data_IF_093942204705
#
_entry.id   IF_093942204705
#
_cell.length_a   1.000
_cell.length_b   1.000
_cell.length_c   1.000
_cell.angle_alpha   90.00
_cell.angle_beta   90.00
_cell.angle_gamma   90.00
#
_symmetry.space_group_name_H-M   'P 1'
#
loop_
_entity.id
_entity.type
_entity.pdbx_description
1 polymer ?
#
# COMPACT_ATOMS: atom_id res chain seq x y z
N UNK A 1 -21.82 3.25 -17.30
CA UNK A 1 -20.62 3.89 -16.46
C UNK A 1 -19.67 4.03 -17.36
N UNK A 2 -18.59 5.01 -17.07
CA UNK A 2 -17.76 4.95 -18.32
C UNK A 2 -16.42 4.72 -18.21
N UNK A 3 -15.17 3.66 -18.43
CA UNK A 3 -13.76 2.98 -18.45
C UNK A 3 -13.13 4.08 -17.89
N UNK A 4 -13.34 5.11 -18.16
CA UNK A 4 -12.01 6.22 -17.54
C UNK A 4 -12.59 6.97 -16.17
N UNK A 5 -11.39 6.68 -15.04
CA UNK A 5 -11.67 6.73 -13.75
C UNK A 5 -11.42 8.39 -13.51
N UNK A 6 -12.23 9.50 -12.69
CA UNK A 6 -11.92 10.83 -12.91
C UNK A 6 -11.96 10.84 -11.23
N UNK A 7 -10.80 11.55 -10.64
CA UNK A 7 -10.68 12.14 -9.65
C UNK A 7 -11.84 12.95 -9.42
N UNK A 8 -12.13 12.56 -7.98
CA UNK A 8 -13.47 14.05 -7.29
C UNK A 8 -12.72 14.89 -6.64
N UNK A 9 -12.64 16.31 -7.06
CA UNK A 9 -12.21 17.30 -6.30
C UNK A 9 -12.01 17.42 -4.78
N UNK A 10 -11.04 17.57 -4.17
CA UNK A 10 -10.72 17.96 -2.66
C UNK A 10 -12.15 18.28 -2.19
N UNK A 11 -12.30 19.84 -2.22
CA UNK A 11 -13.87 20.44 -1.28
C UNK A 11 -14.91 19.01 -1.37
N UNK A 12 -15.14 18.65 -2.93
CA UNK A 12 -16.16 17.76 -2.92
C UNK A 12 -15.99 16.83 -2.17
N UNK A 13 -14.76 15.93 -1.79
CA UNK A 13 -15.00 14.61 -0.78
C UNK A 13 -15.01 15.28 0.72
N UNK A 14 -14.61 16.34 0.60
CA UNK A 14 -14.84 17.10 2.06
C UNK A 14 -16.17 16.93 2.85
N UNK A 15 -17.18 17.92 1.28
CA UNK A 15 -18.59 18.14 1.57
C UNK A 15 -19.16 16.86 1.51
N UNK A 16 -18.60 15.61 0.83
CA UNK A 16 -19.73 14.60 1.28
C UNK A 16 -19.29 13.51 2.53
N UNK A 17 -17.82 13.75 2.89
CA UNK A 17 -18.20 13.22 4.02
C UNK A 17 -19.12 13.54 4.98
N UNK A 18 -18.54 15.02 4.80
CA UNK A 18 -19.87 15.95 6.18
C UNK A 18 -21.37 15.51 5.82
N UNK A 19 -21.34 16.19 4.79
CA UNK A 19 -23.09 15.67 4.24
C UNK A 19 -23.10 14.80 4.54
N UNK A 20 -22.66 13.51 4.32
CA UNK A 20 -22.86 12.07 3.92
C UNK A 20 -23.19 11.88 5.88
N UNK A 21 -22.13 12.15 6.58
CA UNK A 21 -21.94 11.77 8.19
C UNK A 21 -23.53 12.49 9.13
N UNK A 22 -23.53 13.60 8.33
CA UNK A 22 -24.90 14.52 8.92
C UNK A 22 -26.14 13.87 8.62
N UNK A 23 -26.37 13.50 7.54
CA UNK A 23 -27.97 12.39 7.42
C UNK A 23 -27.61 11.58 7.91
N UNK A 24 -26.46 10.37 7.76
CA UNK A 24 -26.75 8.92 7.51
C UNK A 24 -25.72 8.06 8.86
N UNK A 25 -24.82 8.93 9.20
CA UNK A 25 -23.75 8.67 10.13
C UNK A 25 -22.51 7.63 9.34
N UNK A 26 -22.57 8.10 8.32
CA UNK A 26 -21.72 6.98 7.34
C UNK A 26 -20.83 7.83 6.77
N UNK A 27 -19.12 7.21 6.40
CA UNK A 27 -18.70 8.41 5.49
C UNK A 27 -18.71 6.95 4.40
N UNK A 28 -18.44 7.30 3.27
CA UNK A 28 -18.79 6.62 2.08
C UNK A 28 -19.23 5.22 2.41
N UNK A 29 -20.52 4.86 2.55
CA UNK A 29 -20.69 3.81 3.09
C UNK A 29 -20.15 3.12 4.32
N UNK A 30 -19.83 3.32 5.12
CA UNK A 30 -19.28 2.79 6.33
C UNK A 30 -19.82 3.26 7.33
N UNK A 31 -20.91 2.78 8.33
CA UNK A 31 -21.67 3.48 9.07
C UNK A 31 -20.39 3.84 10.52
N UNK A 32 -20.92 4.82 11.08
CA UNK A 32 -20.05 5.11 12.28
C UNK A 32 -19.88 4.35 13.39
N UNK A 33 -20.55 3.01 13.40
CA UNK A 33 -20.47 2.15 14.49
C UNK A 33 -19.99 1.17 14.28
N UNK A 34 -18.89 0.90 12.71
CA UNK A 34 -18.17 0.19 12.08
C UNK A 34 -16.88 1.04 12.04
N UNK A 35 -16.42 1.49 12.71
CA UNK A 35 -15.49 2.71 12.43
C UNK A 35 -14.75 2.28 13.63
N UNK A 36 -13.26 1.59 13.17
CA UNK A 36 -12.49 0.92 14.09
C UNK A 36 -11.84 1.72 15.04
N UNK A 37 -11.92 1.76 16.54
CA UNK A 37 -11.40 2.10 17.48
C UNK A 37 -10.57 1.64 18.11
N UNK A 38 -9.54 1.90 18.12
CA UNK A 38 -8.18 0.81 19.13
C UNK A 38 -8.13 0.93 20.37
N UNK A 39 -8.41 0.05 21.24
CA UNK A 39 -8.76 0.45 22.80
C UNK A 39 -7.46 0.05 23.66
N UNK A 40 -6.36 -0.85 22.60
CA UNK A 40 -5.12 -0.87 23.27
C UNK A 40 -4.00 0.00 23.20
N UNK A 41 -2.82 0.06 23.93
CA UNK A 41 -1.96 1.24 23.67
C UNK A 41 -0.84 0.69 22.82
N UNK A 42 -0.67 -0.71 22.32
CA UNK A 42 0.39 -0.89 22.14
C UNK A 42 0.93 -0.49 20.30
N UNK A 43 1.72 -0.36 19.77
CA UNK A 43 2.34 0.14 18.97
C UNK A 43 3.46 -0.37 18.11
N UNK A 44 3.47 0.21 17.17
CA UNK A 44 4.26 -0.97 16.54
C UNK A 44 5.34 -0.08 15.29
N UNK A 45 6.55 -0.18 15.14
CA UNK A 45 7.29 1.23 14.44
C UNK A 45 8.27 0.25 13.24
N UNK A 46 7.73 0.76 12.25
CA UNK A 46 8.38 0.56 10.98
C UNK A 46 9.01 1.66 10.60
N UNK A 47 10.43 1.03 10.37
CA UNK A 47 11.64 2.11 9.63
C UNK A 47 11.67 3.25 10.51
N UNK A 48 11.60 3.38 11.39
CA UNK A 48 11.59 4.69 12.40
C UNK A 48 10.37 5.34 12.85
N UNK A 49 9.36 4.80 12.01
CA UNK A 49 7.75 5.39 12.49
C UNK A 49 6.84 4.73 12.99
N UNK A 50 6.28 5.15 13.59
CA UNK A 50 5.17 4.79 14.88
C UNK A 50 3.94 3.98 13.87
N UNK A 51 3.07 3.24 14.17
CA UNK A 51 1.92 2.70 13.64
C UNK A 51 0.92 1.85 14.41
N UNK A 52 -0.27 2.24 14.82
CA UNK A 52 -1.31 2.04 15.80
C UNK A 52 -1.63 0.74 15.40
N UNK A 53 -1.53 0.34 14.33
CA UNK A 53 -2.05 -1.25 14.09
C UNK A 53 -0.57 -1.83 12.72
N UNK A 54 -0.65 -3.18 12.73
CA UNK A 54 0.55 -4.09 11.53
C UNK A 54 -0.38 -4.17 10.34
N UNK A 55 -1.36 -3.41 10.09
CA UNK A 55 -2.37 -3.79 9.13
C UNK A 55 -2.90 -2.88 7.95
N UNK A 56 -2.86 -3.43 7.01
CA UNK A 56 -3.38 -2.13 6.12
C UNK A 56 -3.76 -2.92 4.62
N UNK A 57 -3.77 -2.13 3.62
CA UNK A 57 -4.49 -1.98 2.77
C UNK A 57 -2.81 -2.51 1.66
N UNK A 58 -2.50 -3.12 1.04
CA UNK A 58 -1.21 -3.26 -0.22
C UNK A 58 -1.65 -2.48 -1.41
N UNK A 59 -0.58 -2.67 -2.04
CA UNK A 59 -0.76 -2.05 -3.37
C UNK A 59 -1.52 -2.64 -4.04
N UNK A 60 -2.51 -1.63 -4.62
CA UNK A 60 -3.75 -2.41 -5.84
C UNK A 60 -4.69 -1.26 -5.73
N UNK A 61 -6.02 -2.03 -6.61
CA UNK A 61 -7.26 -1.07 -6.68
C UNK A 61 -7.53 -0.52 -5.44
N UNK A 62 -7.42 -1.26 -4.27
CA UNK A 62 -7.89 -0.21 -2.97
C UNK A 62 -7.35 0.64 -2.58
N UNK A 63 -6.11 1.31 -2.94
CA UNK A 63 -5.34 2.22 -2.57
C UNK A 63 -5.28 3.15 -4.00
N UNK A 64 -5.57 2.68 -5.03
CA UNK A 64 -5.80 4.10 -5.86
C UNK A 64 -6.45 5.29 -5.88
N UNK A 65 -7.82 5.15 -4.93
CA UNK A 65 -8.90 6.25 -4.91
C UNK A 65 -8.84 6.55 -3.23
N UNK A 66 -8.49 8.15 -3.09
CA UNK A 66 -8.54 8.39 -1.79
C UNK A 66 -9.86 7.90 -1.25
N UNK A 67 -10.99 7.60 -1.21
CA UNK A 67 -11.93 7.12 -0.99
C UNK A 67 -11.91 5.83 -0.57
N UNK A 68 -10.75 5.32 -1.20
CA UNK A 68 -11.04 3.43 -0.48
C UNK A 68 -9.75 3.84 0.67
N UNK A 69 -8.66 4.50 0.63
CA UNK A 69 -7.94 5.06 1.19
C UNK A 69 -8.34 5.83 2.64
N UNK A 70 -9.36 6.39 2.66
CA UNK A 70 -10.34 6.72 3.98
C UNK A 70 -10.71 5.80 4.40
N UNK A 71 -11.76 4.80 3.62
CA UNK A 71 -12.55 3.28 3.89
C UNK A 71 -11.83 2.42 4.27
N UNK A 72 -10.67 2.57 3.89
CA UNK A 72 -9.66 1.68 4.47
C UNK A 72 -9.07 1.52 6.03
N UNK A 73 -8.91 3.18 6.48
CA UNK A 73 -8.39 3.79 7.58
C UNK A 73 -9.81 3.31 8.74
N UNK A 74 -11.06 4.02 7.87
CA UNK A 74 -11.86 3.90 9.27
C UNK A 74 -12.21 2.85 9.62
N UNK A 75 -12.35 1.35 8.70
CA UNK A 75 -11.92 0.12 9.26
C UNK A 75 -10.76 -0.57 9.68
N UNK A 76 -9.59 0.50 10.04
CA UNK A 76 -8.59 -0.02 10.81
C UNK A 76 -7.09 0.02 10.37
N UNK A 77 -7.27 -0.03 8.52
CA UNK A 77 -6.22 0.01 7.91
C UNK A 77 -5.33 1.07 8.65
N UNK A 78 -3.99 0.89 8.79
CA UNK A 78 -2.67 1.78 9.34
C UNK A 78 -2.08 2.04 8.48
N UNK A 79 -1.27 0.72 8.38
CA UNK A 79 0.37 0.87 7.47
C UNK A 79 -0.43 0.72 5.75
N UNK A 80 -0.52 1.84 4.96
CA UNK A 80 -0.88 2.26 3.87
C UNK A 80 -0.17 2.37 2.88
N UNK A 81 -0.02 0.86 2.06
CA UNK A 81 0.97 0.81 1.21
C UNK A 81 -0.01 1.68 -0.31
N UNK A 82 0.37 2.40 -1.08
CA UNK A 82 -0.09 2.94 -1.89
C UNK A 82 0.36 2.33 -3.75
N UNK A 83 -0.93 2.12 -4.34
CA UNK A 83 -1.15 1.91 -5.47
C UNK A 83 0.39 2.42 -6.20
N UNK A 84 0.77 0.97 -6.90
CA UNK A 84 2.43 0.89 -7.78
C UNK A 84 2.10 1.82 -8.39
N UNK A 85 2.76 3.09 -9.02
CA UNK A 85 3.07 3.78 -9.86
C UNK A 85 4.18 3.41 -10.86
N UNK A 86 4.51 3.46 -12.10
CA UNK A 86 5.45 3.30 -13.15
C UNK A 86 5.44 4.77 -13.84
N UNK A 87 6.28 4.82 -14.58
CA UNK A 87 7.13 5.61 -16.29
C UNK A 87 5.71 5.49 -17.37
N UNK A 88 5.25 4.46 -17.43
CA UNK A 88 4.11 4.49 -18.12
C UNK A 88 2.94 5.03 -17.57
N UNK A 89 1.84 5.34 -17.91
CA UNK A 89 1.02 6.12 -17.01
C UNK A 89 -0.04 6.44 -17.87
N UNK A 90 -0.23 6.20 -18.94
CA UNK A 90 -1.21 6.25 -19.98
C UNK A 90 -1.67 5.19 -20.66
N UNK A 91 -1.82 3.91 -20.04
CA UNK A 91 -2.04 3.00 -20.32
C UNK A 91 -3.82 2.60 -21.16
N UNK A 92 -3.96 2.05 -22.17
CA UNK A 92 -4.88 1.58 -22.60
C UNK A 92 -5.10 0.18 -22.07
N UNK A 93 -6.09 -0.01 -21.16
CA UNK A 93 -6.06 -1.34 -20.31
C UNK A 93 -7.40 -2.13 -21.18
N UNK A 94 -7.09 -3.70 -21.24
CA UNK A 94 -7.73 -4.20 -22.00
C UNK A 94 -8.99 -4.59 -20.89
N UNK A 95 -10.71 -5.08 -20.34
CA UNK A 95 -11.40 -4.48 -20.08
C UNK A 95 -12.56 -5.82 -20.05
N UNK A 96 -12.83 -6.48 -18.93
CA UNK A 96 -12.45 -6.78 -17.72
C UNK A 96 -11.23 -7.21 -17.70
N UNK A 97 -10.53 -6.29 -16.76
CA UNK A 97 -8.85 -6.83 -16.15
C UNK A 97 -8.97 -7.54 -15.00
N UNK A 98 -9.74 -7.72 -14.10
CA UNK A 98 -10.21 -7.86 -12.95
C UNK A 98 -11.21 -8.97 -12.76
N UNK A 99 -10.99 -10.19 -11.95
CA UNK A 99 -12.40 -11.23 -11.61
C UNK A 99 -11.76 -11.13 -9.77
N UNK A 100 -12.39 -10.50 -9.19
CA UNK A 100 -12.64 -10.73 -7.76
C UNK A 100 -13.45 -11.74 -7.22
N UNK A 101 -13.45 -13.38 -7.48
CA UNK A 101 -13.94 -14.07 -6.94
C UNK A 101 -13.85 -14.82 -5.76
N UNK A 102 -13.01 -16.23 -5.60
CA UNK A 102 -12.75 -16.74 -4.21
C UNK A 102 -11.27 -16.35 -3.93
N UNK A 103 -10.75 -16.33 -5.41
CA UNK A 103 -9.49 -16.09 -5.44
C UNK A 103 -9.52 -14.87 -6.61
N UNK A 104 -8.96 -13.86 -6.27
CA UNK A 104 -8.96 -12.50 -7.10
C UNK A 104 -8.00 -12.84 -8.20
N UNK A 105 -8.45 -12.57 -9.57
CA UNK A 105 -7.03 -12.25 -10.61
C UNK A 105 -7.44 -11.49 -11.36
N UNK A 106 -6.16 -10.78 -11.87
CA UNK A 106 -6.20 -9.77 -12.66
C UNK A 106 -5.26 -10.02 -13.73
N UNK A 107 -5.45 -9.33 -15.37
CA UNK A 107 -4.64 -9.71 -15.91
C UNK A 107 -3.54 -8.40 -16.54
N UNK A 108 -3.75 -7.32 -15.58
CA UNK A 108 -2.70 -5.82 -15.89
C UNK A 108 -2.32 -5.67 -14.34
N UNK A 109 -1.36 -5.00 -14.76
CA UNK A 109 -0.57 -4.46 -13.34
C UNK A 109 -0.28 -2.89 -13.70
N UNK A 110 -0.68 -2.29 -14.43
CA UNK A 110 -0.45 -0.69 -14.14
C UNK A 110 -2.29 -0.05 -13.42
N UNK A 111 -1.11 1.30 -13.10
CA UNK A 111 -1.89 2.29 -12.18
C UNK A 111 -3.23 3.13 -13.79
N UNK A 112 -4.43 3.03 -13.16
CA UNK A 112 -5.36 3.88 -14.49
C UNK A 112 -4.87 5.49 -14.28
N UNK A 113 -4.61 5.55 -13.32
CA UNK A 113 -4.15 7.20 -13.10
C UNK A 113 -2.61 7.40 -13.40
N UNK A 114 -2.87 8.63 -14.25
CA UNK A 114 -1.20 9.50 -14.29
C UNK A 114 -0.22 9.58 -13.24
N UNK A 115 0.71 9.87 -13.41
CA UNK A 115 1.23 10.16 -12.20
C UNK A 115 1.18 11.73 -11.54
N UNK A 116 0.30 12.50 -11.96
CA UNK A 116 0.09 13.93 -11.31
C UNK A 116 -1.32 13.44 -10.57
N UNK A 117 -2.25 12.29 -11.28
CA UNK A 117 -3.45 11.95 -10.76
C UNK A 117 -3.50 11.19 -9.58
N UNK A 118 -2.30 10.32 -9.16
CA UNK A 118 -1.99 9.65 -7.84
C UNK A 118 -1.49 10.13 -7.13
N UNK A 119 -0.51 10.91 -7.09
CA UNK A 119 0.11 12.13 -5.93
C UNK A 119 -1.21 12.94 -5.61
N UNK A 120 -1.94 13.05 -6.57
CA UNK A 120 -3.40 14.14 -6.10
C UNK A 120 -4.41 13.68 -5.46
N UNK A 121 -4.69 12.43 -5.23
CA UNK A 121 -5.17 11.30 -4.61
C UNK A 121 -4.76 10.74 -3.04
N UNK A 122 -3.30 10.57 -3.43
CA UNK A 122 -2.86 10.18 -1.84
C UNK A 122 -2.49 11.23 -1.35
N UNK A 123 -2.41 12.51 -1.90
CA UNK A 123 -2.71 13.78 -1.27
C UNK A 123 -3.82 14.43 -0.59
N UNK A 124 -4.88 14.01 -0.93
CA UNK A 124 -6.50 14.22 -0.90
C UNK A 124 -6.40 13.23 0.85
N UNK A 125 -6.00 11.79 -0.03
CA UNK A 125 -6.35 10.56 0.66
C UNK A 125 -5.12 11.50 2.52
N UNK A 126 -4.14 11.54 2.31
CA UNK A 126 -2.85 12.26 3.51
C UNK A 126 -3.96 13.51 4.31
N UNK A 127 -4.43 14.22 3.76
CA UNK A 127 -4.99 15.62 4.56
C UNK A 127 -6.42 15.35 5.05
N UNK A 128 -6.95 14.19 4.84
CA UNK A 128 -8.34 13.92 5.06
C UNK A 128 -8.15 12.93 6.06
N UNK A 129 -7.28 11.87 6.08
CA UNK A 129 -6.59 10.97 7.21
C UNK A 129 -6.39 12.01 8.84
N UNK A 130 -5.62 13.07 8.78
CA UNK A 130 -5.40 13.89 9.56
C UNK A 130 -7.10 14.74 10.31
N UNK A 131 -7.67 15.33 8.93
CA UNK A 131 -8.50 15.38 9.81
C UNK A 131 -9.76 14.40 10.08
N UNK A 132 -10.06 13.12 9.64
CA UNK A 132 -10.48 12.02 10.21
C UNK A 132 -10.05 11.86 11.49
N UNK A 133 -8.75 11.54 12.08
CA UNK A 133 -8.03 11.09 13.09
C UNK A 133 -8.17 12.04 14.33
N UNK A 134 -8.21 13.36 14.20
CA UNK A 134 -8.65 14.60 15.19
C UNK A 134 -9.79 14.11 15.25
N UNK A 135 -11.15 15.09 14.56
CA UNK A 135 -12.43 15.03 14.88
C UNK A 135 -13.48 13.36 15.44
N UNK A 136 -12.91 12.40 15.20
CA UNK A 136 -13.49 10.67 15.40
C UNK A 136 -12.46 10.23 16.39
N UNK A 137 -11.42 10.94 17.17
CA UNK A 137 -10.85 10.73 17.72
C UNK A 137 -10.07 9.49 18.03
N UNK A 138 -9.70 8.99 16.72
CA UNK A 138 -8.99 7.82 16.72
C UNK A 138 -7.65 7.61 16.98
N UNK A 139 -6.87 8.72 17.43
CA UNK A 139 -5.59 8.51 18.13
C UNK A 139 -5.56 8.32 19.53
N UNK A 140 -6.60 8.45 19.95
CA UNK A 140 -6.87 8.68 21.61
C UNK A 140 -6.00 7.95 22.50
N UNK A 141 -5.01 7.35 22.11
CA UNK A 141 -4.18 6.55 22.78
C UNK A 141 -2.29 6.70 22.56
N UNK A 142 -2.59 8.11 21.60
CA UNK A 142 -0.91 8.76 21.31
C UNK A 142 -0.26 9.38 22.35
N UNK A 143 -0.68 9.88 23.26
CA UNK A 143 -0.41 10.42 24.23
C UNK A 143 1.24 10.55 24.46
N UNK A 144 1.94 11.16 23.88
CA UNK A 144 3.67 10.97 23.75
C UNK A 144 4.35 10.71 22.14
N UNK A 145 3.35 10.54 21.37
CA UNK A 145 3.80 10.43 20.10
C UNK A 145 4.73 11.56 19.51
N UNK A 146 6.10 11.02 19.39
CA UNK A 146 6.98 12.08 18.32
C UNK A 146 6.40 12.77 17.46
N UNK A 147 5.62 12.10 16.24
CA UNK A 147 4.91 12.51 15.33
C UNK A 147 3.44 12.84 14.87
N UNK A 148 2.64 12.55 16.24
CA UNK A 148 1.11 12.62 16.23
C UNK A 148 0.09 11.97 15.79
N UNK A 149 0.39 11.25 14.22
CA UNK A 149 -0.60 9.78 13.77
C UNK A 149 -0.06 8.97 13.89
N UNK A 150 -1.68 8.23 13.90
CA UNK A 150 -1.67 6.71 13.88
C UNK A 150 -1.56 5.99 12.93
N UNK A 151 -0.98 6.38 11.43
CA UNK A 151 -1.40 5.60 10.51
C UNK A 151 0.20 6.11 9.83
N UNK A 152 0.61 5.19 8.58
CA UNK A 152 2.17 5.16 7.81
C UNK A 152 1.57 5.34 6.39
N UNK A 153 1.86 5.94 5.51
CA UNK A 153 1.87 5.79 3.97
C UNK A 153 3.09 4.73 3.20
N UNK A 154 3.76 4.17 2.74
CA UNK A 154 4.49 3.45 2.29
C UNK A 154 4.25 3.56 0.41
N UNK A 155 5.10 4.27 -0.19
CA UNK A 155 4.59 4.62 -1.18
C UNK A 155 5.34 3.00 -2.49
N UNK A 156 4.68 2.62 -3.68
CA UNK A 156 5.13 1.76 -3.98
C UNK A 156 5.82 2.19 -5.89
N UNK A 157 6.63 1.69 -5.96
CA UNK A 157 6.98 2.40 -7.50
C UNK A 157 7.41 0.81 -8.43
N UNK A 158 7.64 0.88 -9.62
CA UNK A 158 8.08 -0.50 -10.26
C UNK A 158 8.64 0.14 -11.65
N UNK A 159 9.26 0.19 -12.04
CA UNK A 159 9.88 -0.14 -13.38
C UNK A 159 11.29 -0.36 -13.87
N UNK A 160 12.29 -0.58 -14.62
CA UNK A 160 13.58 -0.28 -14.84
C UNK A 160 13.67 0.93 -13.85
N UNK A 161 14.96 1.07 -13.99
CA UNK A 161 15.93 1.69 -12.99
C UNK A 161 15.66 3.33 -13.55
N UNK A 162 16.23 3.32 -15.59
CA UNK A 162 16.03 4.12 -16.17
C UNK A 162 14.73 5.13 -16.23
N UNK A 163 13.78 4.48 -16.27
CA UNK A 163 12.29 4.83 -16.29
C UNK A 163 12.06 5.60 -14.50
N UNK A 164 12.13 4.61 -13.47
CA UNK A 164 12.26 5.56 -12.39
C UNK A 164 13.46 6.80 -12.43
N UNK A 165 14.22 6.73 -12.54
CA UNK A 165 14.89 8.68 -12.84
C UNK A 165 14.50 9.19 -14.21
N UNK A 166 13.38 8.95 -14.51
CA UNK A 166 12.84 9.88 -15.06
C UNK A 166 12.28 11.42 -14.78
N UNK A 167 11.93 12.33 -14.84
CA UNK A 167 11.56 13.42 -14.50
C UNK A 167 10.40 13.39 -13.97
N UNK A 168 9.06 12.58 -14.40
CA UNK A 168 8.08 12.45 -14.14
C UNK A 168 8.03 11.35 -12.52
N UNK A 169 8.58 10.55 -12.89
CA UNK A 169 9.05 9.43 -11.45
C UNK A 169 9.77 10.20 -10.09
N UNK A 170 10.79 11.15 -10.75
CA UNK A 170 11.04 12.04 -9.94
C UNK A 170 10.37 13.07 -8.88
N UNK A 171 9.72 13.45 -10.01
CA UNK A 171 8.46 14.55 -9.62
C UNK A 171 7.51 13.83 -8.77
N UNK A 172 7.24 12.92 -8.53
CA UNK A 172 6.11 11.99 -8.05
C UNK A 172 6.85 11.52 -6.81
N UNK A 173 7.80 10.89 -6.71
CA UNK A 173 9.01 10.24 -6.07
C UNK A 173 9.19 11.21 -4.79
N UNK A 174 9.86 12.96 -5.20
CA UNK A 174 10.33 13.98 -4.70
C UNK A 174 8.93 14.83 -3.77
N UNK A 175 7.59 14.67 -4.34
CA UNK A 175 6.36 15.37 -4.13
C UNK A 175 5.78 14.39 -2.66
N UNK A 176 6.10 13.28 -2.98
CA UNK A 176 5.74 12.30 -1.57
C UNK A 176 6.39 12.23 -0.57
N UNK A 177 8.25 12.36 -0.72
CA UNK A 177 9.08 12.68 0.28
C UNK A 177 8.84 13.81 0.86
N UNK A 178 8.41 14.99 -0.08
CA UNK A 178 8.23 16.24 0.61
C UNK A 178 7.16 17.33 -0.02
N UNK A 179 5.68 17.46 0.38
CA UNK A 179 5.25 18.10 -0.54
C UNK A 179 5.15 19.51 -0.14
N UNK A 180 5.89 20.07 0.95
CA UNK A 180 5.90 21.45 1.51
C UNK A 180 6.05 22.55 0.23
N UNK A 181 6.61 22.16 -0.99
CA UNK A 181 7.03 22.85 -2.16
C UNK A 181 5.53 23.01 -3.27
N UNK A 182 4.70 21.99 -3.15
CA UNK A 182 3.62 21.83 -4.17
C UNK A 182 2.16 22.29 -3.66
N UNK A 183 1.90 22.87 -4.62
CA UNK A 183 0.99 24.22 -4.69
C UNK A 183 -0.42 23.51 -4.34
N UNK A 184 -0.69 22.18 -4.47
CA UNK A 184 -1.81 21.77 -4.03
C UNK A 184 -2.05 21.04 -3.06
N UNK A 185 -0.97 20.96 -2.13
CA UNK A 185 -0.50 20.64 -0.64
C UNK A 185 -1.11 22.28 0.26
N UNK A 186 -0.63 23.04 -0.18
CA UNK A 186 -1.38 24.62 0.13
C UNK A 186 -2.22 25.39 0.03
N UNK A 187 -2.86 24.37 -0.94
CA UNK A 187 -3.94 24.47 -1.74
C UNK A 187 -5.40 23.74 -0.23
N UNK A 188 -4.64 22.75 -0.49
CA UNK A 188 -5.94 21.23 0.44
C UNK A 188 -5.55 22.00 1.73
N UNK A 189 -4.74 22.56 2.83
CA UNK A 189 -4.81 23.29 3.81
C UNK A 189 -5.33 24.28 3.89
N UNK A 190 -5.12 25.35 2.71
CA UNK A 190 -6.17 26.40 2.66
C UNK A 190 -7.85 26.31 2.76
N UNK A 191 -8.22 25.17 1.73
CA UNK A 191 -9.56 24.63 1.26
C UNK A 191 -9.56 23.67 2.67
N UNK A 192 -9.26 23.43 3.77
CA UNK A 192 -9.71 22.23 4.55
C UNK A 192 -9.87 23.48 5.79
N UNK A 193 -8.94 24.48 6.15
CA UNK A 193 -8.75 25.43 7.09
C UNK A 193 -10.89 26.26 6.60
N UNK A 194 -10.60 26.61 5.84
CA UNK A 194 -12.26 27.08 4.92
C UNK A 194 -13.28 26.47 5.09
N UNK A 195 -13.54 24.80 5.38
CA UNK A 195 -14.40 24.17 5.67
C UNK A 195 -14.42 23.89 7.11
N UNK A 196 -13.54 24.02 8.11
CA UNK A 196 -13.62 24.20 9.46
C UNK A 196 -14.36 25.29 9.76
N UNK A 197 -13.98 26.22 9.50
CA UNK A 197 -14.28 27.00 9.73
C UNK A 197 -15.89 27.42 9.43
N UNK A 198 -16.80 26.95 8.14
CA UNK A 198 -17.85 26.77 7.76
C UNK A 198 -18.70 25.66 8.55
N UNK A 199 -18.94 26.33 9.89
CA UNK A 199 -19.71 25.15 10.78
C UNK A 199 -20.83 24.51 10.10
N UNK A 200 -21.58 24.99 9.26
CA UNK A 200 -22.73 24.61 8.44
C UNK A 200 -22.92 22.98 7.84
N UNK A 201 -21.72 22.69 7.76
CA UNK A 201 -21.71 21.39 7.17
C UNK A 201 -21.64 20.46 8.30
N UNK A 202 -21.78 20.68 9.65
CA UNK A 202 -20.93 19.63 11.21
C UNK A 202 -22.14 20.12 11.93
N UNK A 203 -22.46 21.19 11.86
CA UNK A 203 -24.41 21.62 12.37
C UNK A 203 -25.35 20.44 12.91
N UNK A 204 -25.33 20.24 14.22
CA UNK A 204 -26.36 19.04 15.17
C UNK A 204 -25.80 17.70 14.44
N UNK A 205 -24.39 17.64 14.17
CA UNK A 205 -23.85 16.60 14.72
C UNK A 205 -22.71 15.96 15.92
N UNK A 206 -22.95 15.04 16.42
CA UNK A 206 -21.49 14.52 17.07
C UNK A 206 -19.95 15.07 16.87
N UNK A 207 -20.12 15.51 15.87
CA UNK A 207 -18.32 15.77 15.83
C UNK A 207 -18.48 17.43 15.69
N UNK A 208 -19.50 18.60 16.11
CA UNK A 208 -19.37 19.80 16.29
C UNK A 208 -18.17 20.37 17.22
N UNK A 209 -18.43 19.54 18.42
CA UNK A 209 -16.95 19.48 19.21
C UNK A 209 -16.06 18.97 19.33
N UNK A 210 -15.49 18.00 18.47
CA UNK A 210 -14.10 17.67 18.10
C UNK A 210 -13.68 18.95 17.13
N UNK A 211 -14.34 19.17 15.93
CA UNK A 211 -14.12 19.83 15.00
C UNK A 211 -13.85 21.69 15.55
N UNK A 212 -14.50 22.14 16.56
CA UNK A 212 -13.99 23.37 17.75
C UNK A 212 -12.04 23.24 17.71
N UNK A 213 -11.84 22.13 18.57
CA UNK A 213 -10.60 21.45 18.79
C UNK A 213 -9.50 21.61 17.34
N UNK A 214 -9.90 21.25 16.62
CA UNK A 214 -9.03 21.15 15.07
C UNK A 214 -9.42 22.31 14.13
N UNK A 215 -9.88 23.30 15.27
CA UNK A 215 -8.46 24.59 15.05
C UNK A 215 -7.27 25.01 14.86
N UNK A 216 -6.52 25.18 13.49
CA UNK A 216 -5.34 24.62 13.50
C UNK A 216 -4.89 23.84 13.15
N UNK A 217 -5.52 22.87 12.89
CA UNK A 217 -4.61 21.20 12.41
C UNK A 217 -4.32 21.24 11.01
N UNK A 218 -4.72 22.48 10.47
CA UNK A 218 -4.27 22.83 8.73
C UNK A 218 -2.78 23.10 8.69
N UNK A 219 -2.21 23.82 10.24
CA UNK A 219 -0.85 23.90 9.77
C UNK A 219 -0.08 23.23 10.84
N UNK A 220 -0.81 21.83 11.10
CA UNK A 220 -0.34 20.86 11.97
C UNK A 220 0.04 19.56 10.88
N UNK A 221 -0.55 19.39 9.76
CA UNK A 221 -0.46 18.32 8.61
C UNK A 221 1.20 18.41 7.89
N UNK A 222 1.68 17.61 8.58
CA UNK A 222 3.06 17.53 7.67
C UNK A 222 3.26 17.10 6.81
N UNK A 223 3.80 17.85 5.72
CA UNK A 223 4.36 17.95 4.27
C UNK A 223 5.20 16.43 3.46
N UNK A 224 5.80 16.04 4.57
CA UNK A 224 6.35 14.47 4.28
C UNK A 224 5.88 13.33 4.66
N UNK A 225 5.08 13.25 3.61
CA UNK A 225 3.92 11.99 3.53
C UNK A 225 4.60 10.39 3.26
N UNK A 226 5.36 9.86 2.54
CA UNK A 226 6.21 9.02 2.79
C UNK A 226 7.71 8.82 3.27
N UNK A 227 8.04 8.31 4.17
CA UNK A 227 9.76 7.65 4.35
C UNK A 227 10.45 7.01 4.17
N UNK A 228 9.34 5.84 3.38
CA UNK A 228 9.85 4.34 3.35
C UNK A 228 8.65 4.21 1.76
N UNK A 229 9.19 3.23 1.34
CA UNK A 229 9.35 2.93 -0.32
C UNK A 229 8.91 1.03 -0.39
N UNK A 230 7.94 0.53 -1.20
CA UNK A 230 8.01 -0.64 -1.91
C UNK A 230 8.50 -0.95 -3.05
N UNK A 231 9.69 -1.26 -3.46
CA UNK A 231 9.80 -1.74 -5.42
C UNK A 231 8.94 -2.59 -5.48
N UNK A 232 7.88 -2.48 -6.39
CA UNK A 232 7.05 -3.96 -7.03
C UNK A 232 7.71 -4.29 -8.18
N UNK A 233 8.55 -5.53 -7.82
CA UNK A 233 8.87 -6.25 -8.71
C UNK A 233 7.97 -6.66 -9.82
N UNK A 234 8.20 -6.75 -10.96
CA UNK A 234 7.82 -6.70 -12.53
C UNK A 234 8.38 -8.44 -12.61
N UNK A 235 7.23 -9.49 -13.12
CA UNK A 235 7.55 -10.95 -13.67
C UNK A 235 8.45 -10.75 -14.17
N UNK A 236 9.64 -11.34 -14.04
CA UNK A 236 10.80 -11.47 -15.20
C UNK A 236 11.93 -10.39 -14.78
N UNK A 237 11.66 -9.73 -13.65
CA UNK A 237 12.49 -8.32 -13.77
C UNK A 237 14.01 -9.24 -13.62
N UNK A 238 15.42 -8.57 -14.20
CA UNK A 238 16.47 -9.02 -13.59
C UNK A 238 16.84 -8.77 -12.11
N UNK A 239 17.87 -9.73 -11.31
CA UNK A 239 18.01 -9.61 -10.16
C UNK A 239 18.96 -8.59 -10.08
N UNK A 240 19.89 -8.03 -10.92
CA UNK A 240 20.93 -6.70 -10.41
C UNK A 240 19.89 -5.21 -11.11
N UNK A 241 19.13 -5.55 -11.80
CA UNK A 241 18.51 -4.41 -12.11
C UNK A 241 17.51 -4.01 -10.99
N UNK A 242 16.75 -5.08 -10.12
CA UNK A 242 16.42 -4.92 -8.65
C UNK A 242 17.14 -4.66 -7.70
N UNK A 243 18.41 -5.13 -7.93
CA UNK A 243 19.46 -4.47 -7.08
C UNK A 243 19.77 -2.89 -7.06
N UNK A 244 19.99 -2.78 -8.10
CA UNK A 244 20.28 -1.36 -8.71
C UNK A 244 18.78 -0.12 -8.20
N UNK A 245 17.60 -0.62 -8.18
CA UNK A 245 16.46 0.13 -8.37
C UNK A 245 17.21 0.37 -6.19
N UNK A 246 16.64 -0.56 -5.65
CA UNK A 246 16.75 -0.55 -4.16
C UNK A 246 18.39 0.24 -3.65
N UNK A 247 19.14 -0.21 -4.44
CA UNK A 247 20.24 0.82 -4.13
C UNK A 247 20.23 2.17 -4.40
N UNK A 248 19.39 2.48 -5.29
CA UNK A 248 19.14 3.78 -5.52
C UNK A 248 18.63 4.57 -4.85
N UNK A 249 17.32 3.66 -3.87
CA UNK A 249 16.54 3.94 -2.97
C UNK A 249 17.32 4.77 -1.74
N UNK A 250 18.15 3.46 -1.34
CA UNK A 250 18.94 3.59 -0.10
C UNK A 250 19.79 4.43 -0.23
N UNK A 251 20.74 4.63 -1.15
CA UNK A 251 21.92 5.69 -1.16
C UNK A 251 21.42 6.83 -1.53
N UNK A 252 20.32 7.66 -2.86
CA UNK A 252 19.95 8.47 -3.14
C UNK A 252 19.03 9.02 -2.76
N UNK A 253 18.01 8.37 -2.73
CA UNK A 253 16.62 9.29 -2.62
C UNK A 253 16.80 9.05 -0.12
N UNK A 254 17.43 7.68 0.15
CA UNK A 254 17.53 8.22 1.54
C UNK A 254 16.31 7.16 1.97
N UNK A 255 15.39 6.51 1.33
CA UNK A 255 14.60 5.78 1.66
C UNK A 255 14.34 4.60 2.23
N UNK A 256 13.32 4.27 3.36
CA UNK A 256 13.73 2.85 3.75
C UNK A 256 12.74 2.23 2.84
N UNK A 257 13.98 0.64 2.35
CA UNK A 257 13.20 -0.30 1.20
C UNK A 257 12.14 -0.96 1.24
N UNK A 258 11.80 -1.59 0.67
CA UNK A 258 11.24 -2.85 0.83
C UNK A 258 10.98 -3.40 -0.83
N UNK A 259 11.63 -4.29 -1.07
CA UNK A 259 12.01 -5.29 -2.18
C UNK A 259 10.35 -6.29 -1.98
N UNK A 260 9.37 -5.79 -2.90
CA UNK A 260 8.44 -7.11 -3.35
C UNK A 260 9.02 -8.10 -4.32
N UNK A 261 8.94 -9.79 -3.15
CA UNK A 261 9.07 -10.68 -4.43
C UNK A 261 8.08 -11.59 -4.58
N UNK A 262 7.92 -12.17 -5.86
CA UNK A 262 7.01 -13.20 -6.13
C UNK A 262 6.85 -14.56 -5.59
N UNK A 263 5.69 -15.28 -5.06
CA UNK A 263 5.82 -16.88 -4.83
C UNK A 263 6.92 -17.86 -5.87
N UNK A 264 6.94 -17.38 -7.08
CA UNK A 264 7.64 -18.45 -7.52
C UNK A 264 9.11 -18.74 -6.96
N UNK A 265 9.56 -17.88 -5.80
CA UNK A 265 11.33 -18.38 -5.55
C UNK A 265 10.89 -19.59 -4.75
N UNK A 266 9.66 -19.97 -4.45
CA UNK A 266 9.68 -21.42 -3.98
C UNK A 266 10.25 -22.79 -5.53
N UNK A 267 10.13 -22.16 -6.42
CA UNK A 267 10.57 -23.06 -7.78
C UNK A 267 9.13 -23.77 -7.49
N UNK A 268 9.22 -24.22 -9.47
CA UNK A 268 7.66 -25.26 -9.82
C UNK A 268 7.21 -26.13 -9.30
N UNK A 269 8.18 -26.99 -8.61
CA UNK A 269 7.47 -28.43 -8.06
C UNK A 269 7.11 -28.46 -6.72
N UNK A 270 7.34 -26.89 -6.11
CA UNK A 270 7.31 -26.56 -4.51
C UNK A 270 5.59 -25.88 -4.70
N UNK A 271 5.49 -25.34 -5.35
CA UNK A 271 4.38 -24.29 -5.82
C UNK A 271 3.30 -25.25 -5.98
N UNK A 272 3.82 -25.95 -6.73
CA UNK A 272 2.17 -27.38 -7.24
C UNK A 272 2.14 -28.05 -6.19
N UNK A 273 3.21 -28.88 -5.58
CA UNK A 273 2.97 -29.54 -4.21
C UNK A 273 2.23 -29.13 -3.09
N UNK A 274 2.52 -27.86 -3.29
CA UNK A 274 1.94 -27.14 -2.05
C UNK A 274 0.13 -26.76 -2.36
N UNK A 275 0.20 -26.59 -3.50
CA UNK A 275 -1.50 -26.30 -4.22
C UNK A 275 -2.49 -27.38 -3.91
N UNK A 276 -1.28 -28.65 -4.97
CA UNK A 276 -2.38 -29.76 -4.44
C UNK A 276 -2.41 -30.64 -3.45
N UNK A 277 -1.92 -30.67 -2.45
CA UNK A 277 -2.13 -30.61 -1.00
C UNK A 277 -2.57 -29.87 0.16
N UNK A 278 -2.93 -28.53 -0.54
CA UNK A 278 -3.92 -27.93 -0.02
C UNK A 278 -5.00 -27.40 -0.35
N UNK A 279 -5.39 -27.78 -1.43
CA UNK A 279 -7.11 -28.13 -2.40
C UNK A 279 -7.56 -27.10 -3.29
N UNK A 280 -6.10 -26.86 -3.84
CA UNK A 280 -5.85 -25.43 -4.77
C UNK A 280 -5.19 -26.06 -6.32
N UNK A 281 -5.46 -27.76 -6.34
CA UNK A 281 -5.00 -28.55 -7.61
C UNK A 281 -5.85 -28.17 -8.87
N UNK A 282 -7.34 -27.09 -8.80
CA UNK A 282 -7.47 -26.86 -9.94
C UNK A 282 -7.16 -25.36 -10.28
N UNK A 283 -6.01 -24.93 -9.66
CA UNK A 283 -4.92 -23.63 -10.05
C UNK A 283 -4.12 -24.15 -11.40
N UNK A 284 -4.17 -23.49 -12.31
CA UNK A 284 -3.44 -23.94 -13.79
C UNK A 284 -1.94 -23.65 -13.88
N UNK A 285 -0.39 -23.99 -13.75
CA UNK A 285 0.46 -23.19 -13.56
C UNK A 285 1.01 -23.16 -14.70
N UNK A 286 2.31 -22.24 -15.13
CA UNK A 286 2.92 -22.17 -16.48
C UNK A 286 4.25 -22.42 -15.81
N UNK A 287 5.14 -23.48 -16.02
CA UNK A 287 6.76 -23.71 -16.20
C UNK A 287 7.26 -22.73 -16.38
N UNK A 288 6.93 -22.03 -17.50
CA UNK A 288 7.57 -21.28 -18.07
C UNK A 288 7.56 -19.38 -17.20
N UNK A 289 7.00 -19.43 -16.85
CA UNK A 289 6.49 -17.96 -15.48
C UNK A 289 7.74 -18.23 -14.52
N UNK A 290 7.50 -19.32 -14.29
CA UNK A 290 9.02 -19.68 -13.30
C UNK A 290 10.73 -19.22 -13.61
N UNK A 291 10.53 -20.12 -14.77
CA UNK A 291 12.05 -19.84 -15.93
C UNK A 291 12.16 -18.63 -16.35
N UNK A 292 11.78 -17.63 -16.12
CA UNK A 292 11.56 -16.03 -16.44
C UNK A 292 11.88 -15.32 -14.98
N UNK A 293 11.18 -15.37 -13.95
CA UNK A 293 11.36 -15.04 -12.50
C UNK A 293 12.60 -15.26 -12.00
N UNK A 294 13.38 -14.27 -11.07
CA UNK A 294 14.17 -14.68 -9.87
C UNK A 294 14.19 -15.67 -9.21
N UNK A 295 15.36 -16.48 -9.37
CA UNK A 295 15.77 -17.38 -8.84
C UNK A 295 15.75 -17.07 -7.42
N UNK A 296 15.73 -18.35 -5.91
CA UNK A 296 16.21 -18.25 -4.48
C UNK A 296 17.44 -17.72 -4.56
N UNK A 297 18.13 -18.59 -5.08
CA UNK A 297 19.83 -17.96 -4.88
C UNK A 297 20.36 -16.69 -5.08
N UNK A 298 19.93 -16.76 -6.21
CA UNK A 298 20.40 -15.23 -6.68
C UNK A 298 19.39 -14.02 -6.19
N UNK A 299 18.20 -14.44 -5.37
CA UNK A 299 17.89 -13.37 -4.68
C UNK A 299 18.04 -13.57 -3.07
N UNK A 300 18.56 -14.12 -2.81
CA UNK A 300 19.25 -14.54 -1.43
C UNK A 300 20.22 -13.83 -1.21
N UNK A 301 21.41 -14.07 -2.58
CA UNK A 301 22.60 -13.28 -2.34
C UNK A 301 22.29 -11.61 -2.78
N UNK A 302 21.31 -11.05 -3.64
CA UNK A 302 20.73 -9.71 -3.65
C UNK A 302 20.42 -9.10 -2.33
N UNK A 303 19.44 -9.91 -1.53
CA UNK A 303 18.93 -9.58 -0.04
C UNK A 303 20.17 -9.52 0.91
N UNK A 304 21.12 -10.10 0.74
CA UNK A 304 22.19 -9.95 1.74
C UNK A 304 22.99 -8.87 1.62
N UNK A 305 23.50 -8.31 0.29
CA UNK A 305 24.21 -7.26 -0.19
C UNK A 305 22.72 -6.15 0.00
N UNK A 306 21.88 -6.22 -0.20
CA UNK A 306 20.94 -4.96 0.14
C UNK A 306 20.86 -4.32 1.31
N UNK A 307 21.34 -5.47 2.26
CA UNK A 307 20.90 -6.10 3.32
C UNK A 307 22.22 -4.93 4.36
N UNK A 308 23.75 -4.80 3.34
CA UNK A 308 24.75 -4.20 4.01
C UNK A 308 24.53 -3.10 3.64
N UNK A 309 24.39 -2.43 1.93
CA UNK A 309 23.91 -1.59 1.98
C UNK A 309 22.98 -0.44 2.46
N UNK A 310 22.15 -0.88 3.27
CA UNK A 310 21.00 -0.03 3.83
C UNK A 310 21.71 0.04 5.72
N UNK A 311 22.24 -0.76 5.85
CA UNK A 311 23.15 -0.34 6.80
C UNK A 311 23.93 0.73 6.37
N UNK A 312 24.99 0.33 6.06
CA UNK A 312 26.30 1.33 5.48
C UNK A 312 25.44 2.65 5.12
N UNK A 313 24.44 2.79 4.70
CA UNK A 313 24.13 4.34 4.67
C UNK A 313 23.15 4.87 6.17
N UNK A 314 22.83 4.00 7.00
CA UNK A 314 21.85 4.79 8.26
C UNK A 314 20.22 4.05 7.74
N UNK A 315 19.89 3.62 6.49
CA UNK A 315 18.22 3.45 6.41
C UNK A 315 18.46 1.64 6.71
N UNK A 316 16.79 1.34 6.60
CA UNK A 316 16.39 0.45 6.82
C UNK A 316 15.88 -0.49 5.59
N UNK A 317 16.22 -1.86 5.16
CA UNK A 317 15.91 -2.64 4.12
C UNK A 317 14.80 -3.84 4.75
N UNK A 318 14.12 -4.65 3.75
CA UNK A 318 13.46 -5.75 4.19
C UNK A 318 12.93 -6.48 3.00
N UNK A 319 11.89 -7.20 2.91
CA UNK A 319 11.04 -7.66 1.94
C UNK A 319 9.77 -7.38 2.17
N UNK A 320 8.91 -7.60 0.90
CA UNK A 320 7.54 -8.11 1.21
C UNK A 320 6.79 -9.21 0.47
N UNK A 321 6.40 -9.74 1.08
CA UNK A 321 6.26 -11.17 0.80
C UNK A 321 4.46 -11.47 0.82
N UNK A 322 3.63 -12.05 -0.31
CA UNK A 322 4.48 -11.59 -1.82
C UNK A 322 3.52 -10.94 -2.46
N UNK A 323 3.90 -10.93 -3.53
CA UNK A 323 2.86 -10.44 -4.98
C UNK A 323 2.43 -11.56 -5.45
N UNK A 324 1.34 -11.28 -6.15
CA UNK A 324 0.87 -12.75 -7.09
C UNK A 324 1.15 -13.80 -7.61
N UNK A 325 1.23 -14.67 -7.89
CA UNK A 325 1.60 -16.11 -8.31
C UNK A 325 0.74 -15.81 -10.38
N UNK A 326 1.41 -15.66 -11.35
CA UNK A 326 1.26 -16.05 -12.73
C UNK A 326 0.83 -17.07 -12.32
N UNK A 327 -0.57 -17.38 -13.42
CA UNK A 327 -1.10 -19.04 -13.52
C UNK A 327 -1.80 -18.70 -14.69
N UNK A 328 -1.80 -20.04 -15.21
CA UNK A 328 -2.36 -19.68 -16.87
C UNK A 328 -3.59 -19.20 -16.80
N UNK A 329 -4.31 -18.11 -17.92
CA UNK A 329 -5.77 -17.75 -17.83
C UNK A 329 -6.62 -18.54 -18.76
N UNK A 330 -7.30 -19.33 -17.70
CA UNK A 330 -8.04 -20.61 -18.64
C UNK A 330 -10.07 -19.70 -18.24
N UNK A 331 -9.69 -17.85 -18.40
CA UNK A 331 -11.14 -17.76 -18.49
C UNK A 331 -11.54 -16.85 -19.87
N UNK A 332 -12.85 -17.32 -20.30
CA UNK A 332 -12.83 -16.72 -21.79
C UNK A 332 -13.17 -15.15 -21.90
N UNK A 333 -12.97 -14.86 -20.43
CA UNK A 333 -13.75 -13.17 -20.92
C UNK A 333 -12.41 -12.31 -20.32
N UNK A 334 -11.53 -13.14 -19.19
CA UNK A 334 -10.47 -11.82 -18.71
C UNK A 334 -9.42 -12.43 -20.09
N UNK A 335 -8.48 -10.93 -20.70
CA UNK A 335 -7.79 -11.03 -21.92
C UNK A 335 -6.40 -11.53 -21.44
N UNK A 336 -5.39 -11.80 -22.46
CA UNK A 336 -4.51 -13.04 -22.48
C UNK A 336 -4.48 -14.42 -22.05
N UNK A 337 -3.09 -14.69 -22.25
CA UNK A 337 -3.17 -16.03 -21.87
C UNK A 337 -2.47 -16.52 -20.18
N UNK A 338 -2.72 -15.63 -19.54
CA UNK A 338 -1.88 -15.33 -18.23
C UNK A 338 -2.66 -14.28 -17.21
N UNK A 339 -3.14 -14.91 -16.37
CA UNK A 339 -3.68 -13.96 -15.04
C UNK A 339 -2.63 -14.51 -13.99
N UNK A 340 -3.07 -13.52 -13.10
CA UNK A 340 -1.83 -12.91 -11.42
C UNK A 340 -3.07 -13.25 -10.42
N UNK A 341 -2.88 -14.19 -9.52
CA UNK A 341 -3.54 -15.08 -8.71
C UNK A 341 -3.58 -14.23 -7.79
N UNK A 342 -4.18 -13.70 -6.63
CA UNK A 342 -4.64 -13.76 -5.34
C UNK A 342 -5.39 -14.11 -4.76
N UNK A 343 -5.15 -13.67 -3.28
CA UNK A 343 -6.38 -14.01 -2.53
C UNK A 343 -5.91 -15.66 -1.45
N UNK A 344 -6.56 -15.97 -0.78
CA UNK A 344 -6.53 -17.38 -0.07
C UNK A 344 -5.54 -18.66 -0.70
N UNK A 345 -5.24 -18.61 -1.65
CA UNK A 345 -4.23 -19.45 -1.96
C UNK A 345 -3.04 -19.15 -2.25
N UNK A 346 -2.56 -17.80 -2.22
CA UNK A 346 -1.28 -17.22 -2.23
C UNK A 346 -0.91 -17.79 -0.53
N UNK A 347 -1.87 -18.02 0.84
CA UNK A 347 -1.44 -18.05 2.02
C UNK A 347 -0.60 -19.15 1.96
N UNK A 348 -0.65 -20.44 1.75
CA UNK A 348 0.11 -21.25 1.65
C UNK A 348 1.71 -21.09 1.40
N UNK A 349 1.70 -20.48 0.29
CA UNK A 349 2.98 -20.40 -0.68
C UNK A 349 3.54 -19.00 0.27
N UNK A 350 3.07 -18.24 0.42
CA UNK A 350 3.86 -16.81 0.85
C UNK A 350 4.30 -17.11 2.02
N UNK A 351 3.57 -17.85 3.35
CA UNK A 351 4.27 -18.76 4.58
C UNK A 351 5.32 -19.26 4.46
N UNK A 352 5.54 -20.43 3.58
CA UNK A 352 6.38 -20.97 3.42
C UNK A 352 7.75 -19.86 2.96
N UNK A 353 7.41 -19.41 2.08
CA UNK A 353 8.24 -18.40 1.71
C UNK A 353 9.32 -17.31 2.28
N UNK A 354 8.20 -16.98 3.10
CA UNK A 354 8.55 -16.40 4.97
C UNK A 354 9.65 -17.29 5.51
N UNK A 355 9.01 -18.34 5.39
CA UNK A 355 9.13 -19.79 6.75
C UNK A 355 11.12 -19.57 5.75
N UNK A 356 11.35 -19.78 4.87
CA UNK A 356 12.48 -19.88 4.31
C UNK A 356 13.51 -18.76 3.99
N UNK A 357 12.86 -17.66 3.83
CA UNK A 357 13.84 -16.62 4.01
C UNK A 357 14.04 -16.25 5.45
N UNK A 358 13.35 -16.52 6.51
CA UNK A 358 13.44 -16.09 8.00
C UNK A 358 14.64 -16.90 8.09
N UNK A 359 14.81 -18.31 7.41
CA UNK A 359 15.40 -19.35 8.01
C UNK A 359 17.19 -19.14 7.73
N UNK A 360 17.37 -18.46 6.51
CA UNK A 360 18.28 -17.92 5.96
C UNK A 360 19.16 -16.63 6.58
N UNK A 361 17.90 -15.74 6.86
CA UNK A 361 18.47 -14.18 7.58
C UNK A 361 18.28 -14.51 9.48
N UNK A 362 18.40 -15.99 9.92
CA UNK A 362 17.79 -16.16 11.14
C UNK A 362 16.69 -15.17 11.81
N UNK A 363 15.77 -14.43 11.00
CA UNK A 363 14.75 -13.64 11.44
C UNK A 363 15.12 -12.86 11.73
N UNK A 364 15.84 -11.91 11.06
CA UNK A 364 16.35 -10.02 11.41
C UNK A 364 15.72 -9.93 10.02
N UNK A 365 15.86 -10.22 8.66
CA UNK A 365 15.05 -9.63 8.11
C UNK A 365 13.98 -9.29 7.95
N UNK A 366 13.84 -7.67 7.82
CA UNK A 366 12.07 -7.34 7.99
C UNK A 366 10.69 -8.17 6.94
N UNK A 367 9.91 -8.40 7.42
CA UNK A 367 9.30 -9.18 6.19
C UNK A 367 7.81 -8.04 6.29
N UNK A 368 7.17 -7.51 5.28
CA UNK A 368 6.18 -6.67 4.85
C UNK A 368 5.03 -8.08 4.43
N UNK A 369 3.99 -8.54 5.10
CA UNK A 369 3.52 -9.53 4.48
C UNK A 369 2.12 -9.38 4.12
N UNK A 370 1.65 -9.79 2.68
CA UNK A 370 0.70 -9.73 1.54
C UNK A 370 -0.06 -10.74 0.64
N UNK A 371 0.52 -12.11 0.94
CA UNK A 371 0.02 -13.17 0.65
C UNK A 371 -1.27 -13.96 1.46
N UNK A 372 -2.61 -13.62 0.79
CA UNK A 372 -3.63 -14.41 1.68
C UNK A 372 -3.87 -14.11 2.66
N UNK A 373 -3.39 -13.02 3.44
CA UNK A 373 -3.98 -12.81 5.03
C UNK A 373 -5.38 -12.39 5.33
N UNK A 374 -5.77 -13.03 6.32
CA UNK A 374 -7.16 -13.00 6.38
C UNK A 374 -7.54 -12.97 7.92
N UNK A 375 -9.10 -12.43 8.46
CA UNK A 375 -9.53 -13.06 9.65
C UNK A 375 -9.27 -14.31 10.38
N UNK A 376 -8.99 -15.43 9.44
CA UNK A 376 -8.62 -16.77 10.31
C UNK A 376 -6.96 -16.62 10.72
N UNK A 377 -6.14 -16.37 9.94
CA UNK A 377 -4.92 -16.70 9.94
C UNK A 377 -3.97 -15.19 10.48
N UNK A 378 -4.60 -13.86 10.43
CA UNK A 378 -3.73 -13.16 10.55
C UNK A 378 -3.13 -12.59 12.01
N UNK A 379 -3.94 -13.34 12.97
CA UNK A 379 -2.84 -13.96 14.23
C UNK A 379 -1.78 -14.69 14.36
N UNK A 380 -2.02 -15.34 13.35
CA UNK A 380 -0.85 -16.76 13.53
C UNK A 380 0.21 -16.12 12.80
N UNK A 381 -0.12 -15.09 11.52
CA UNK A 381 0.94 -14.38 10.92
C UNK A 381 1.73 -13.86 11.91
N UNK A 382 1.02 -12.72 12.60
CA UNK A 382 2.02 -12.08 14.08
C UNK A 382 2.72 -13.10 14.75
N UNK A 383 2.65 -14.05 15.08
CA UNK A 383 2.94 -15.24 16.09
C UNK A 383 4.08 -15.67 15.92
N UNK A 384 4.00 -15.59 14.31
CA UNK A 384 5.93 -15.88 13.55
C UNK A 384 6.85 -15.09 13.90
N UNK A 385 6.79 -13.63 14.21
CA UNK A 385 7.70 -12.70 14.29
C UNK A 385 7.64 -11.70 13.17
N UNK A 386 6.61 -11.93 11.67
CA UNK A 386 6.32 -10.95 10.78
C UNK A 386 5.40 -10.18 11.47
N UNK A 387 5.98 -8.67 11.00
CA UNK A 387 5.50 -6.94 11.29
C UNK A 387 4.77 -6.36 10.82
#
# INVERSE_FOLDING_TARGET
MSDLMRPIPFRELLCRIFGEYSKLKSIFGIHKNEFFKKESGKRIEVFGEECSVPLGPAAGPHTQLAQNIITSYLTGGRFIELKTVQKLDMLEIEKPCIDAADEGYNTEWSTEYTLEKAYDEYLKAWVILHLLEELLSLNSGLLGSSNGRSFIFNMSVGYDLEGIKTPGMQTFIDNLMDSSRNNLFNSYLEQLAGIIKRKEYIGGTDLAGPLKGAEGLSSGISSNICRSLTLSTMHGCPPDEIEAICSYMLTEKKLNTFVKLNPTLLGYERVRAILDTTGFGYIELSREGFDKDLKYGDALSMLQRLTGTAEACGMSFGVKLSNTLGVVNNKDYLPGEEMYMSGRALFPLTINLAAEISADFAGQLPISYSGGASALNVERIFRTGIR
#
